data_IF_575390097034
#
_entry.id   IF_575390097034
#
_cell.length_a   1.000
_cell.length_b   1.000
_cell.length_c   1.000
_cell.angle_alpha   90.00
_cell.angle_beta   90.00
_cell.angle_gamma   90.00
#
_symmetry.space_group_name_H-M   'P 1'
#
loop_
_entity.id
_entity.type
_entity.pdbx_description
1 polymer ?
#
# COMPACT_ATOMS: atom_id res chain seq x y z
N UNK A 1 -4.30 -5.84 -2.11
CA UNK A 1 -2.94 -5.06 -1.50
C UNK A 1 -1.95 -6.93 -1.89
N UNK A 2 -2.05 -7.83 -2.02
CA UNK A 2 -1.04 -9.12 -2.05
C UNK A 2 -0.77 -9.19 -3.56
N UNK A 3 -1.89 -8.67 -4.99
CA UNK A 3 -1.13 -8.71 -6.20
C UNK A 3 -0.27 -7.61 -6.26
N UNK A 4 -0.71 -6.67 -5.23
CA UNK A 4 0.81 -5.20 -5.49
C UNK A 4 2.06 -6.00 -4.45
N UNK A 5 1.73 -6.36 -3.69
CA UNK A 5 3.07 -7.02 -3.06
C UNK A 5 4.04 -8.14 -3.95
N UNK A 6 3.32 -8.89 -4.81
CA UNK A 6 3.49 -9.96 -5.77
C UNK A 6 4.87 -8.71 -6.72
N UNK A 7 4.24 -7.21 -7.10
CA UNK A 7 5.15 -6.13 -7.90
C UNK A 7 5.98 -6.01 -7.54
N UNK A 8 5.69 -5.47 -6.29
CA UNK A 8 7.14 -4.74 -5.15
C UNK A 8 8.46 -5.68 -4.93
N UNK A 9 7.86 -7.12 -4.56
CA UNK A 9 9.07 -7.89 -4.43
C UNK A 9 9.94 -7.76 -5.98
N UNK A 10 9.21 -8.03 -7.21
CA UNK A 10 9.90 -7.83 -8.28
C UNK A 10 10.24 -6.49 -8.82
N UNK A 11 9.97 -5.64 -8.74
CA UNK A 11 10.51 -4.00 -9.07
C UNK A 11 11.08 -3.37 -7.77
N UNK A 12 11.11 -3.92 -6.63
CA UNK A 12 11.75 -3.27 -5.63
C UNK A 12 12.75 -3.55 -4.73
N UNK A 13 13.44 -4.61 -5.47
CA UNK A 13 14.29 -6.09 -4.57
C UNK A 13 15.10 -5.95 -3.56
N UNK A 14 14.96 -4.55 -3.78
CA UNK A 14 17.08 -4.08 -3.14
C UNK A 14 16.07 -3.05 -1.75
N UNK A 15 14.96 -2.83 -2.30
CA UNK A 15 14.67 -0.88 -1.32
C UNK A 15 14.19 -1.49 0.25
N UNK A 16 14.35 -0.25 0.80
CA UNK A 16 13.41 -0.29 1.85
C UNK A 16 11.80 -0.19 2.12
N UNK A 17 11.42 -0.91 2.85
CA UNK A 17 9.98 -0.76 2.81
C UNK A 17 9.53 -0.23 4.52
N UNK A 18 8.72 0.23 4.03
CA UNK A 18 7.98 0.64 6.01
C UNK A 18 6.30 0.37 5.51
N UNK A 19 6.28 -0.58 6.55
CA UNK A 19 4.69 -0.96 6.35
C UNK A 19 4.09 -0.57 7.90
N UNK A 20 2.90 0.19 7.21
CA UNK A 20 1.54 0.10 8.32
C UNK A 20 0.63 -0.29 8.57
N UNK A 21 0.26 -0.90 10.00
CA UNK A 21 -0.58 -1.89 10.36
C UNK A 21 -1.90 -1.01 10.92
N UNK A 22 -3.02 -1.56 10.67
CA UNK A 22 -4.09 -1.64 11.33
C UNK A 22 -4.42 -1.23 12.89
N UNK A 23 -3.30 -1.73 13.59
CA UNK A 23 -3.47 -1.63 14.84
C UNK A 23 -2.07 -0.29 15.19
N UNK A 24 -1.53 0.36 14.08
CA UNK A 24 -0.89 1.35 14.32
C UNK A 24 0.54 1.08 14.58
N UNK A 25 1.01 -0.58 14.40
CA UNK A 25 2.24 -1.07 14.23
C UNK A 25 2.96 -0.74 12.87
N UNK A 26 4.18 -0.43 13.03
CA UNK A 26 5.13 -0.22 11.73
C UNK A 26 6.20 -0.99 11.83
N UNK A 27 6.41 -1.47 10.69
CA UNK A 27 7.70 -2.37 10.47
C UNK A 27 8.48 -1.88 9.46
N UNK A 28 9.98 -2.02 9.38
CA UNK A 28 10.50 -1.97 7.49
C UNK A 28 11.51 -2.80 7.73
N UNK A 29 12.00 -3.42 6.25
CA UNK A 29 12.92 -4.27 5.90
C UNK A 29 12.86 -4.03 4.55
N UNK A 30 13.72 -5.00 3.55
CA UNK A 30 13.06 -5.31 2.09
C UNK A 30 12.48 -6.42 2.04
N UNK A 31 11.58 -6.31 0.75
CA UNK A 31 11.07 -7.62 0.66
C UNK A 31 11.66 -8.61 0.07
N UNK A 32 11.01 -9.83 1.24
CA UNK A 32 11.23 -11.12 1.48
C UNK A 32 10.35 -11.68 0.49
N UNK A 33 9.89 -12.67 1.28
CA UNK A 33 8.77 -13.49 0.34
C UNK A 33 7.25 -14.08 0.57
N UNK A 34 6.65 -14.15 0.35
CA UNK A 34 5.06 -14.49 0.47
C UNK A 34 5.01 -15.92 0.83
N UNK A 35 4.40 -15.96 1.76
CA UNK A 35 4.09 -17.18 3.05
C UNK A 35 2.97 -17.53 3.40
N UNK A 36 2.26 -18.85 3.11
CA UNK A 36 3.39 -20.04 2.19
C UNK A 36 3.21 -19.77 0.92
N UNK A 37 3.93 -20.17 0.43
CA UNK A 37 4.10 -19.94 -1.09
C UNK A 37 2.63 -20.64 -2.16
N UNK A 38 1.72 -20.93 -1.31
CA UNK A 38 0.31 -21.33 -2.09
C UNK A 38 -0.63 -20.83 -1.15
N UNK A 39 -1.37 -20.39 -1.51
CA UNK A 39 -2.12 -19.36 -0.82
C UNK A 39 -1.66 -18.26 0.14
N UNK A 40 -0.62 -17.73 -0.30
CA UNK A 40 -0.29 -16.81 0.33
C UNK A 40 -1.17 -15.92 1.43
N UNK A 41 -0.60 -15.88 2.75
CA UNK A 41 -0.95 -14.55 4.08
C UNK A 41 -0.17 -14.08 4.74
N UNK A 42 1.30 -14.57 4.19
CA UNK A 42 2.28 -13.65 4.98
C UNK A 42 2.72 -13.13 4.15
N UNK A 43 3.34 -11.80 4.06
CA UNK A 43 4.76 -11.19 3.71
C UNK A 43 5.88 -11.17 4.52
N UNK A 44 6.81 -11.72 4.31
CA UNK A 44 8.16 -11.69 4.80
C UNK A 44 8.89 -10.34 4.63
N UNK A 45 9.63 -9.59 5.69
CA UNK A 45 10.92 -8.52 5.57
C UNK A 45 11.73 -9.32 5.77
N UNK A 46 13.06 -9.18 4.95
CA UNK A 46 14.83 -9.43 5.66
C UNK A 46 15.31 -8.17 5.59
N UNK A 47 16.71 -8.42 6.22
CA UNK A 47 17.56 -7.41 6.67
C UNK A 47 18.36 -7.04 5.12
N UNK A 48 18.63 -6.29 5.32
CA UNK A 48 20.38 -5.65 4.29
C UNK A 48 20.68 -6.83 3.54
N UNK A 49 21.07 -8.16 4.49
CA UNK A 49 21.84 -9.09 4.20
C UNK A 49 20.52 -10.34 3.49
N UNK A 50 19.65 -10.34 3.57
CA UNK A 50 18.93 -10.81 2.94
C UNK A 50 18.28 -12.24 3.79
N UNK A 51 18.55 -12.12 5.49
CA UNK A 51 17.83 -12.76 6.21
C UNK A 51 16.64 -12.43 6.80
N UNK A 52 15.52 -13.49 6.94
CA UNK A 52 14.25 -13.24 7.26
C UNK A 52 14.34 -12.51 8.50
N UNK A 53 13.72 -11.37 9.09
CA UNK A 53 13.42 -10.42 9.90
C UNK A 53 12.34 -10.48 10.84
N UNK A 54 10.56 -10.32 10.09
CA UNK A 54 9.83 -10.60 10.51
C UNK A 54 8.54 -10.69 9.56
N UNK A 55 7.54 -11.60 9.41
CA UNK A 55 6.45 -11.63 9.00
C UNK A 55 5.36 -10.64 9.42
N UNK A 56 4.78 -10.33 8.34
CA UNK A 56 3.49 -9.28 8.48
C UNK A 56 2.44 -9.68 7.66
N UNK A 57 0.99 -10.20 8.02
CA UNK A 57 -0.48 -10.25 8.21
C UNK A 57 -0.55 -9.91 6.32
N UNK A 58 -0.44 -10.37 5.40
CA UNK A 58 -1.42 -9.12 4.28
C UNK A 58 -2.67 -8.70 4.41
N UNK A 59 -3.39 -8.95 5.22
CA UNK A 59 -4.95 -8.77 5.33
C UNK A 59 -4.71 -7.54 6.42
N UNK A 60 -3.82 -7.36 7.49
CA UNK A 60 -3.78 -6.20 8.20
C UNK A 60 -2.65 -5.13 8.01
N UNK A 61 -2.47 -5.29 6.64
CA UNK A 61 -1.88 -3.82 6.01
C UNK A 61 -2.32 -2.77 5.28
N UNK A 62 -2.47 -1.45 6.03
CA UNK A 62 -2.86 -0.49 5.33
C UNK A 62 -2.31 -0.05 4.46
N UNK A 63 -0.87 0.48 4.65
CA UNK A 63 0.19 0.93 3.71
C UNK A 63 1.66 0.52 3.21
N UNK A 64 1.98 0.31 2.32
CA UNK A 64 3.52 0.16 2.05
C UNK A 64 4.15 1.32 1.19
N UNK A 65 5.28 1.76 1.82
CA UNK A 65 6.14 2.71 1.66
C UNK A 65 7.26 2.62 1.12
N UNK A 66 7.39 2.14 -0.02
CA UNK A 66 9.20 1.97 -0.85
C UNK A 66 9.80 3.74 -0.59
N UNK A 67 10.99 3.64 0.56
CA UNK A 67 11.47 4.78 0.94
C UNK A 67 12.21 5.41 0.55
N UNK A 68 13.11 4.25 -0.47
CA UNK A 68 14.64 4.73 -1.25
C UNK A 68 14.36 4.85 -2.59
N UNK A 69 13.24 4.71 -3.47
CA UNK A 69 12.60 4.67 -4.84
C UNK A 69 11.90 5.88 -5.14
N UNK A 70 11.70 6.11 -6.76
CA UNK A 70 10.59 6.45 -7.13
C UNK A 70 9.67 5.64 -7.60
N UNK A 71 8.66 6.29 -8.31
CA UNK A 71 7.03 5.57 -8.37
C UNK A 71 7.37 5.03 -9.34
N UNK A 72 7.56 3.35 -9.88
CA UNK A 72 7.54 2.70 -11.13
C UNK A 72 6.17 2.11 -12.21
N UNK A 73 6.44 3.00 -13.02
CA UNK A 73 5.37 2.61 -13.91
C UNK A 73 4.95 0.97 -14.43
N UNK A 74 5.44 0.58 -14.12
CA UNK A 74 5.22 -1.00 -14.25
C UNK A 74 4.35 -1.81 -13.49
N UNK A 75 4.00 -0.86 -12.73
CA UNK A 75 3.06 -1.26 -11.31
C UNK A 75 1.61 -1.43 -12.08
N UNK A 76 1.51 -2.86 -12.09
CA UNK A 76 -0.50 -3.00 -12.97
C UNK A 76 -1.73 -3.01 -11.45
N UNK A 77 -2.44 -2.65 -11.74
CA UNK A 77 -3.45 -2.56 -10.83
C UNK A 77 -4.99 -3.48 -11.39
N UNK A 78 -5.99 -4.21 -10.57
CA UNK A 78 -6.78 -5.13 -10.74
C UNK A 78 -7.75 -4.16 -10.95
N UNK A 79 -8.67 -4.66 -11.93
CA UNK A 79 -9.86 -3.60 -12.64
C UNK A 79 -10.83 -3.88 -11.41
N UNK A 80 -11.94 -3.02 -11.81
CA UNK A 80 -12.78 -3.08 -10.61
C UNK A 80 -14.39 -4.31 -10.80
N UNK A 81 -14.57 -4.67 -10.25
CA UNK A 81 -15.46 -6.04 -10.27
C UNK A 81 -16.50 -5.49 -11.15
N UNK A 82 -17.08 -6.78 -11.80
CA UNK A 82 -18.42 -6.61 -12.77
C UNK A 82 -18.58 -7.71 -12.93
N UNK A 83 -20.34 -7.33 -12.05
CA UNK A 83 -20.87 -6.16 -10.97
C UNK A 83 -19.65 -5.41 -10.14
N UNK A 84 -20.02 -3.91 -9.95
CA UNK A 84 -19.36 -3.69 -8.67
C UNK A 84 -20.46 -3.95 -7.81
N UNK A 85 -19.19 -4.62 -6.80
CA UNK A 85 -19.95 -4.56 -5.65
C UNK A 85 -20.57 -3.60 -5.08
N UNK A 86 -22.05 -4.21 -4.37
CA UNK A 86 -22.70 -3.74 -3.67
C UNK A 86 -23.04 -3.85 -1.66
N UNK A 87 -21.70 -4.06 -1.36
CA UNK A 87 -21.98 -3.76 -0.25
C UNK A 87 -21.42 -2.58 0.64
N UNK A 88 -21.64 -2.69 2.16
CA UNK A 88 -20.85 -1.58 2.67
C UNK A 88 -19.53 -0.99 2.55
N UNK A 89 -18.35 -2.54 2.24
CA UNK A 89 -16.91 -1.98 2.35
C UNK A 89 -16.81 -1.45 0.82
N UNK A 90 -17.48 -1.70 -0.41
CA UNK A 90 -17.21 -1.26 -1.51
C UNK A 90 -17.51 0.00 -1.88
N UNK A 91 -18.98 0.37 -0.85
CA UNK A 91 -19.20 1.73 -0.66
C UNK A 91 -18.21 2.71 0.05
N UNK A 92 -17.71 2.12 0.89
CA UNK A 92 -16.90 2.92 1.64
C UNK A 92 -15.13 3.27 1.03
N UNK A 93 -15.00 2.40 0.00
CA UNK A 93 -14.05 2.08 -0.76
C UNK A 93 -13.98 3.40 -1.87
N UNK A 94 -14.91 3.30 -2.82
CA UNK A 94 -15.49 3.87 -3.58
C UNK A 94 -15.58 5.43 -2.94
N UNK A 95 -15.90 5.83 -1.86
CA UNK A 95 -15.91 6.85 -1.17
C UNK A 95 -14.87 7.95 -1.16
N UNK A 96 -13.47 7.08 -0.65
CA UNK A 96 -12.35 7.12 -0.26
C UNK A 96 -11.71 7.59 -1.40
N UNK A 97 -11.69 6.78 -2.55
CA UNK A 97 -11.38 7.42 -4.04
C UNK A 97 -12.06 8.38 -5.05
N UNK A 98 -13.29 8.53 -3.95
CA UNK A 98 -13.85 10.02 -4.59
C UNK A 98 -13.27 11.12 -4.26
N UNK A 99 -13.15 10.87 -2.54
CA UNK A 99 -12.72 12.22 -2.01
C UNK A 99 -10.93 12.62 -2.00
N UNK A 100 -10.49 11.85 -2.67
CA UNK A 100 -9.24 11.41 -3.03
C UNK A 100 -8.46 11.59 -4.59
N UNK A 101 -9.05 12.11 -5.51
CA UNK A 101 -9.13 12.25 -7.40
C UNK A 101 -7.34 12.12 -7.27
N UNK A 102 -7.32 11.31 -8.51
CA UNK A 102 -5.44 12.01 -9.01
C UNK A 102 -5.18 13.04 -9.33
N UNK A 103 -4.34 14.00 -8.51
CA UNK A 103 -3.68 14.92 -8.62
C UNK A 103 -4.06 15.98 -7.13
N UNK A 104 -4.59 15.29 -6.51
CA UNK A 104 -4.83 15.86 -5.10
C UNK A 104 -3.66 16.11 -4.25
N UNK A 105 -2.85 17.13 -4.21
CA UNK A 105 -1.71 17.55 -3.05
C UNK A 105 -1.92 17.72 -1.71
N UNK A 106 -1.28 17.84 -1.46
CA UNK A 106 -1.11 17.55 0.23
C UNK A 106 -2.34 16.70 1.03
N UNK A 107 -2.35 15.53 0.31
CA UNK A 107 -3.26 14.53 1.08
C UNK A 107 -2.88 14.25 2.42
N UNK A 108 -3.61 12.80 3.43
CA UNK A 108 -2.96 12.81 4.40
C UNK A 108 -4.19 11.91 4.17
N UNK A 109 -3.45 10.65 4.92
CA UNK A 109 -4.61 9.68 5.05
C UNK A 109 -3.86 9.41 6.39
N UNK A 110 -4.57 8.72 7.50
CA UNK A 110 -4.58 8.07 8.76
C UNK A 110 -5.45 6.54 9.04
N UNK A 111 -4.82 5.89 9.67
CA UNK A 111 -5.22 4.68 10.10
C UNK A 111 -4.22 4.40 11.21
N UNK A 112 -5.15 3.19 12.26
CA UNK A 112 -4.63 2.88 13.57
C UNK A 112 -3.92 3.98 14.07
N UNK A 113 -4.67 5.23 14.38
CA UNK A 113 -3.97 6.15 15.21
C UNK A 113 -2.63 7.04 14.51
N UNK A 114 -2.50 7.00 13.36
CA UNK A 114 -0.71 7.16 12.73
C UNK A 114 -1.52 7.50 11.11
N UNK A 115 -0.61 8.94 10.59
CA UNK A 115 -0.54 9.19 9.52
C UNK A 115 0.46 8.21 8.75
N UNK A 116 -0.46 7.47 7.88
CA UNK A 116 0.05 6.17 6.83
C UNK A 116 0.87 6.31 5.38
N UNK A 117 0.08 7.74 5.50
CA UNK A 117 0.64 8.23 3.77
C UNK A 117 0.53 10.20 4.57
N UNK A 118 1.50 10.31 3.11
CA UNK A 118 1.01 12.24 3.01
C UNK A 118 2.09 12.89 1.62
N UNK A 119 1.57 13.31 0.72
CA UNK A 119 1.39 13.72 -0.57
C UNK A 119 1.18 14.46 -1.60
N UNK A 120 1.22 14.15 -2.73
CA UNK A 120 0.42 14.46 -3.84
C UNK A 120 0.24 12.59 -4.28
N UNK A 121 -1.54 12.54 -4.85
CA UNK A 121 -1.95 11.41 -4.93
C UNK A 121 -2.04 11.16 -6.87
N UNK A 122 -1.20 10.04 -6.89
CA UNK A 122 -0.42 9.50 -8.30
C UNK A 122 -1.20 8.76 -9.11
N UNK A 123 -1.51 7.70 -8.07
CA UNK A 123 -2.84 6.71 -8.49
C UNK A 123 -4.19 6.13 -8.01
N UNK A 124 -5.21 6.42 -8.53
CA UNK A 124 -6.46 5.83 -7.69
C UNK A 124 -7.10 4.78 -8.40
N UNK A 125 -6.87 3.70 -7.91
CA UNK A 125 -7.28 2.67 -8.74
C UNK A 125 -8.13 1.76 -7.31
N UNK A 126 -8.99 0.76 -8.19
CA UNK A 126 -9.87 0.03 -7.10
C UNK A 126 -8.81 -0.83 -6.06
N UNK A 127 -9.22 -0.46 -4.92
CA UNK A 127 -9.12 -0.74 -3.54
C UNK A 127 -7.70 -0.80 -3.06
N UNK A 128 -6.59 0.47 -3.78
CA UNK A 128 -5.32 1.12 -3.84
C UNK A 128 -5.58 2.51 -4.25
N UNK A 129 -4.80 3.52 -3.46
CA UNK A 129 -4.43 5.16 -3.40
C UNK A 129 -2.75 4.64 -3.17
N UNK A 130 -2.39 5.73 -4.62
CA UNK A 130 -0.68 5.20 -4.47
C UNK A 130 -0.47 7.20 -4.18
N UNK A 131 0.38 7.43 -2.85
CA UNK A 131 0.60 8.93 -2.74
C UNK A 131 1.92 8.79 -2.74
N UNK A 132 2.77 9.65 -3.37
CA UNK A 132 3.90 10.14 -3.42
C UNK A 132 4.35 11.35 -2.97
N UNK A 133 5.77 11.58 -2.48
CA UNK A 133 6.73 12.92 -2.40
C UNK A 133 6.79 13.48 -3.77
N UNK A 134 7.40 14.95 -3.30
CA UNK A 134 8.21 15.03 -4.85
C UNK A 134 8.85 14.54 -5.58
N UNK A 135 8.75 14.90 -6.92
CA UNK A 135 9.18 14.32 -7.67
C UNK A 135 9.00 12.61 -8.07
N UNK A 136 7.74 12.00 -7.81
CA UNK A 136 6.98 10.94 -7.32
C UNK A 136 7.68 10.10 -6.76
N UNK A 137 8.92 10.38 -5.55
CA UNK A 137 9.60 9.80 -4.60
C UNK A 137 8.90 9.15 -3.64
N UNK A 138 9.20 8.11 -3.07
CA UNK A 138 8.75 7.55 -1.56
C UNK A 138 7.18 6.86 -1.77
N UNK A 139 6.78 5.99 -2.84
CA UNK A 139 5.40 6.01 -3.40
C UNK A 139 5.02 5.06 -1.80
N UNK A 140 3.97 5.54 -1.15
CA UNK A 140 2.74 4.59 -0.59
C UNK A 140 1.83 4.51 -1.05
N UNK A 141 1.92 2.96 -1.32
CA UNK A 141 0.56 1.91 -1.22
C UNK A 141 -0.40 2.13 -0.80
N UNK A 142 -1.57 2.77 -0.36
CA UNK A 142 -2.22 2.49 0.79
C UNK A 142 -3.87 1.95 0.11
N UNK A 143 -4.04 0.81 1.27
CA UNK A 143 -5.27 0.30 0.90
C UNK A 143 -6.46 1.52 1.14
N UNK A 144 -7.39 1.23 0.12
CA UNK A 144 -8.58 2.18 0.15
C UNK A 144 -9.47 1.50 1.37
N UNK A 145 -9.73 0.18 1.38
CA UNK A 145 -10.50 -0.51 2.32
C UNK A 145 -10.22 -0.14 3.89
N UNK A 146 -9.00 0.07 4.05
CA UNK A 146 -8.79 0.47 5.26
C UNK A 146 -8.37 2.04 5.28
N UNK A 147 -8.36 2.82 4.73
CA UNK A 147 -8.26 4.35 4.87
C UNK A 147 -8.85 5.20 5.97
N UNK A 148 -9.02 5.48 7.07
CA UNK A 148 -9.78 5.69 8.19
C UNK A 148 -10.39 7.22 8.13
N UNK A 149 -9.25 7.84 8.03
CA UNK A 149 -9.36 9.31 8.14
C UNK A 149 -8.53 10.14 6.90
N UNK A 150 -9.14 11.23 5.98
CA UNK A 150 -8.74 11.67 4.81
C UNK A 150 -8.39 13.64 5.08
N UNK A 151 -7.74 13.97 4.61
CA UNK A 151 -7.15 15.22 4.73
C UNK A 151 -6.64 15.31 3.07
N UNK A 152 -7.34 17.12 2.61
CA UNK A 152 -6.74 16.99 1.23
C UNK A 152 -6.31 18.88 1.63
#
# INVERSE_FOLDING_TARGET
MLHLIQQIIALYPNDTLSIAMENGNNTSGRPGSLLPATNPGLFELVDSQGRPQEAVSVCRIVSIRVTSAAYNDAITYLATPVPTPQDCGASCEAAVRAYLPVGTANASIKAGGQTVAQGTVLQNQFGVLVIVGPNNSSPAFVSTCKAEILEK
#
